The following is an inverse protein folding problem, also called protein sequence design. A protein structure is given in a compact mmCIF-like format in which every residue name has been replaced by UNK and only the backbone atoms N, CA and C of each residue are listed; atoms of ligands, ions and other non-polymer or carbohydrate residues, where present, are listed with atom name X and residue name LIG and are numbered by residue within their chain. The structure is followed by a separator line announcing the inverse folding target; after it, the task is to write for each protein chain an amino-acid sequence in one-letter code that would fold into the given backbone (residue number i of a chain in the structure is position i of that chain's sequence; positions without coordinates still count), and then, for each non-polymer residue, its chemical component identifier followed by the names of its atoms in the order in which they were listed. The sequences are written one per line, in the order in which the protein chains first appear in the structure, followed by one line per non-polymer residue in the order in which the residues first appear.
data_IF_915453029751
#
_entry.id   IF_915453029751
#
_cell.length_a   1.000
_cell.length_b   1.000
_cell.length_c   1.000
_cell.angle_alpha   90.00
_cell.angle_beta   90.00
_cell.angle_gamma   90.00
#
_symmetry.space_group_name_H-M   'P 1'
#
loop_
_entity.id
_entity.type
_entity.pdbx_description
1 polymer ?
#
# COMPACT_ATOMS: atom_id res chain seq x y z
N UNK A 1 -9.36 -6.99 5.76
CA UNK A 1 -9.16 -5.34 5.47
C UNK A 1 -10.13 -4.77 4.50
N UNK A 2 -10.53 -5.43 3.34
CA UNK A 2 -11.62 -5.32 2.36
C UNK A 2 -12.93 -4.49 3.08
N UNK A 3 -13.33 -5.38 3.95
CA UNK A 3 -14.72 -4.68 4.69
C UNK A 3 -14.40 -3.67 5.29
N UNK A 4 -13.47 -3.37 6.26
CA UNK A 4 -13.13 -2.28 7.14
C UNK A 4 -13.16 -0.90 6.20
N UNK A 5 -12.10 -1.17 5.01
CA UNK A 5 -12.09 -0.03 4.35
C UNK A 5 -13.46 0.27 3.81
N UNK A 6 -14.39 -0.46 3.05
CA UNK A 6 -15.66 -0.26 2.71
C UNK A 6 -16.61 0.50 3.85
N UNK A 7 -16.10 0.43 4.65
CA UNK A 7 -17.08 0.98 6.19
C UNK A 7 -16.37 2.13 6.05
N UNK A 8 -15.17 2.44 6.64
CA UNK A 8 -14.68 3.25 6.58
C UNK A 8 -15.14 4.86 5.63
N UNK A 9 -14.79 4.22 4.48
CA UNK A 9 -14.83 5.10 3.41
C UNK A 9 -16.34 5.39 3.29
N UNK A 10 -17.52 4.56 3.50
CA UNK A 10 -18.92 4.81 3.33
C UNK A 10 -18.88 6.14 4.64
N UNK A 11 -18.89 5.84 5.48
CA UNK A 11 -18.79 6.85 6.63
C UNK A 11 -18.40 8.22 6.17
N UNK A 12 -17.04 8.33 5.87
CA UNK A 12 -16.32 9.40 5.49
C UNK A 12 -17.30 10.37 4.16
N UNK A 13 -17.70 9.48 3.46
CA UNK A 13 -18.45 9.70 2.14
C UNK A 13 -19.77 10.44 2.56
N UNK A 14 -20.72 9.72 3.38
CA UNK A 14 -21.58 9.92 4.12
C UNK A 14 -21.68 11.50 4.45
N UNK A 15 -20.53 12.01 5.52
CA UNK A 15 -19.97 13.13 6.08
C UNK A 15 -19.52 14.26 5.35
N UNK A 16 -19.47 13.68 4.08
CA UNK A 16 -18.58 14.60 3.78
C UNK A 16 -18.52 14.62 2.28
N UNK A 17 -19.73 16.00 1.39
CA UNK A 17 -19.88 15.32 -0.22
C UNK A 17 -18.54 15.94 -0.73
N UNK A 18 -17.62 16.09 -0.22
CA UNK A 18 -16.56 16.51 -1.19
C UNK A 18 -15.77 15.21 -1.23
N UNK A 19 -15.44 14.27 -0.44
CA UNK A 19 -15.33 12.99 -0.57
C UNK A 19 -16.05 12.07 -1.96
N UNK A 20 -15.14 11.60 -2.89
CA UNK A 20 -15.73 11.18 -4.21
C UNK A 20 -14.99 10.06 -4.35
N UNK A 21 -15.96 8.89 -3.98
CA UNK A 21 -15.64 7.23 -4.57
C UNK A 21 -15.78 6.85 -5.88
N UNK A 22 -14.34 6.55 -6.89
CA UNK A 22 -14.33 6.10 -7.78
C UNK A 22 -14.15 4.58 -7.65
N UNK A 23 -14.73 3.40 -8.11
CA UNK A 23 -14.70 2.11 -7.97
C UNK A 23 -14.40 1.98 -9.62
N UNK A 24 -13.31 0.67 -10.22
CA UNK A 24 -12.63 0.33 -10.96
C UNK A 24 -13.63 -1.36 -10.94
N UNK A 25 -14.55 -1.28 -11.39
CA UNK A 25 -15.94 -2.85 -11.51
C UNK A 25 -15.42 -3.39 -10.32
N UNK A 26 -15.19 -3.28 -9.03
CA UNK A 26 -14.49 -4.01 -7.93
C UNK A 26 -15.23 -3.73 -6.73
N UNK A 27 -15.96 -4.50 -6.03
CA UNK A 27 -16.33 -3.75 -4.26
C UNK A 27 -17.77 -3.30 -4.61
N UNK A 28 -18.37 -2.94 -5.78
CA UNK A 28 -19.42 -2.32 -6.44
C UNK A 28 -20.70 -2.62 -5.07
N UNK A 29 -21.13 -3.90 -5.08
CA UNK A 29 -21.94 -5.00 -4.75
C UNK A 29 -21.97 -4.22 -2.87
N UNK A 30 -20.83 -4.14 -2.42
CA UNK A 30 -20.63 -3.51 -0.75
C UNK A 30 -20.87 -2.53 -0.74
N UNK A 31 -20.78 -1.70 -1.61
CA UNK A 31 -20.88 0.01 -1.44
C UNK A 31 -22.65 0.14 -1.46
N UNK A 32 -23.37 -0.66 -1.95
CA UNK A 32 -24.55 -0.45 -2.18
C UNK A 32 -25.62 -0.04 -0.96
N UNK A 33 -26.20 0.64 -1.06
CA UNK A 33 -27.42 0.74 -0.17
C UNK A 33 -28.86 0.52 -1.35
N UNK A 34 -29.96 -0.23 -0.32
CA UNK A 34 -30.90 -0.88 -1.13
C UNK A 34 -31.06 -0.90 -2.38
N UNK A 35 -29.36 -1.61 -3.16
CA UNK A 35 -29.49 -1.79 -4.03
C UNK A 35 -28.67 -0.87 -5.03
N UNK A 36 -28.94 0.77 -4.28
CA UNK A 36 -27.98 1.64 -5.45
C UNK A 36 -26.86 2.25 -4.64
N UNK A 37 -26.17 2.83 -5.44
CA UNK A 37 -24.78 3.49 -4.77
C UNK A 37 -25.16 4.59 -4.13
N UNK A 38 -24.47 5.09 -3.16
CA UNK A 38 -24.54 6.83 -2.61
C UNK A 38 -24.40 7.69 -3.66
N UNK A 39 -24.97 8.97 -3.50
CA UNK A 39 -24.72 9.76 -4.34
C UNK A 39 -23.33 10.17 -5.20
N UNK A 40 -22.08 10.38 -3.89
CA UNK A 40 -21.08 10.18 -4.10
C UNK A 40 -19.94 8.81 -4.28
N UNK A 41 -20.72 7.98 -4.83
CA UNK A 41 -19.91 6.70 -5.18
C UNK A 41 -20.08 6.36 -6.41
N UNK A 42 -18.93 6.15 -7.53
CA UNK A 42 -19.21 6.18 -8.70
C UNK A 42 -18.56 5.05 -8.81
N UNK A 43 -19.71 3.89 -9.76
CA UNK A 43 -18.77 2.70 -10.45
C UNK A 43 -18.42 3.11 -12.02
N UNK A 44 -16.90 3.09 -12.21
CA UNK A 44 -16.35 3.73 -13.17
C UNK A 44 -16.11 2.70 -14.30
N UNK A 45 -16.52 1.48 -13.79
CA UNK A 45 -15.99 0.54 -14.91
C UNK A 45 -14.10 0.46 -14.55
N UNK A 46 -14.05 -0.67 -15.58
CA UNK A 46 -12.92 -1.15 -16.10
C UNK A 46 -12.24 0.24 -16.77
N UNK A 47 -12.06 1.38 -16.62
CA UNK A 47 -11.62 1.90 -17.23
C UNK A 47 -10.24 2.97 -16.26
N UNK A 48 -9.53 2.58 -15.83
CA UNK A 48 -8.47 2.60 -14.98
C UNK A 48 -7.73 4.12 -15.06
N UNK A 49 -6.93 4.22 -16.28
CA UNK A 49 -6.62 5.48 -16.73
C UNK A 49 -7.43 6.67 -16.64
N UNK A 50 -8.64 6.28 -17.17
CA UNK A 50 -9.52 7.79 -17.53
C UNK A 50 -10.06 8.08 -15.53
N UNK A 51 -10.29 7.06 -14.72
CA UNK A 51 -10.38 7.09 -13.58
C UNK A 51 -9.59 7.57 -12.85
N UNK A 52 -8.47 7.95 -13.37
CA UNK A 52 -7.24 8.23 -12.51
C UNK A 52 -7.12 9.48 -12.79
N UNK A 53 -7.36 9.52 -14.07
CA UNK A 53 -7.72 11.20 -14.41
C UNK A 53 -8.69 12.23 -14.08
N UNK A 54 -10.07 11.14 -14.60
CA UNK A 54 -11.05 12.22 -13.71
C UNK A 54 -11.35 12.34 -12.23
N UNK A 55 -10.26 11.38 -11.68
CA UNK A 55 -9.98 11.70 -9.86
C UNK A 55 -9.33 12.85 -9.70
N UNK A 56 -8.19 12.80 -10.63
CA UNK A 56 -7.44 14.36 -10.17
C UNK A 56 -8.09 15.61 -10.63
N UNK A 57 -9.19 15.43 -11.76
CA UNK A 57 -9.93 16.77 -12.20
C UNK A 57 -10.43 16.92 -10.90
N UNK A 58 -11.01 16.42 -10.24
CA UNK A 58 -12.49 16.34 -9.02
C UNK A 58 -11.09 16.98 -7.79
N UNK A 59 -10.32 16.44 -7.46
CA UNK A 59 -9.04 16.92 -6.39
C UNK A 59 -8.63 18.26 -7.24
N UNK A 60 -8.69 18.40 -8.19
CA UNK A 60 -7.92 19.85 -8.55
C UNK A 60 -9.18 20.89 -8.39
N UNK A 61 -10.54 20.79 -8.61
CA UNK A 61 -12.03 21.38 -8.67
C UNK A 61 -12.08 21.36 -6.40
N UNK A 62 -11.40 20.72 -5.91
CA UNK A 62 -10.82 20.84 -4.12
C UNK A 62 -11.85 19.85 -3.80
N UNK A 63 -12.60 18.57 -4.42
CA UNK A 63 -12.84 17.04 -4.16
C UNK A 63 -11.80 16.18 -3.11
N UNK A 64 -12.33 15.68 -3.00
CA UNK A 64 -11.00 14.60 -2.29
C UNK A 64 -11.31 13.14 -2.89
N UNK A 65 -10.73 12.40 -3.66
CA UNK A 65 -11.13 11.38 -4.57
C UNK A 65 -10.29 10.43 -3.91
N UNK A 66 -11.02 9.32 -3.78
CA UNK A 66 -10.62 7.42 -3.48
C UNK A 66 -11.39 6.59 -4.67
N UNK A 67 -10.06 6.45 -4.90
CA UNK A 67 -9.72 5.73 -6.49
C UNK A 67 -9.76 3.72 -6.14
N UNK A 68 -10.43 3.28 -6.48
CA UNK A 68 -10.10 1.67 -5.87
C UNK A 68 -10.83 1.16 -6.87
N UNK A 69 -9.28 0.06 -7.19
CA UNK A 69 -9.44 -1.18 -7.95
C UNK A 69 -8.37 -2.52 -7.49
N UNK A 70 -7.83 -3.32 -8.77
CA UNK A 70 -7.04 -4.03 -8.12
C UNK A 70 -5.47 -3.47 -8.32
N UNK A 71 -5.15 -3.93 -7.76
CA UNK A 71 -3.22 -3.28 -7.70
C UNK A 71 -2.63 -3.13 -9.46
N UNK A 72 -2.21 -4.64 -9.99
CA UNK A 72 -1.86 -4.18 -11.34
C UNK A 72 -2.76 -3.55 -12.54
N UNK A 73 -3.88 -3.09 -12.28
CA UNK A 73 -4.89 -2.51 -13.02
C UNK A 73 -4.44 -0.87 -13.02
N UNK A 74 -4.49 -0.40 -11.71
CA UNK A 74 -4.04 0.71 -11.28
C UNK A 74 -2.42 1.16 -11.91
N UNK A 75 -1.46 -0.17 -11.19
CA UNK A 75 -0.06 0.54 -10.71
C UNK A 75 0.70 0.44 -12.07
N UNK A 76 0.08 -0.32 -12.87
CA UNK A 76 1.25 -0.76 -14.40
C UNK A 76 -0.15 0.03 -15.20
N UNK A 77 -1.46 -0.47 -15.50
CA UNK A 77 -1.78 0.68 -16.44
C UNK A 77 -1.86 1.82 -16.31
N UNK A 78 -2.54 2.65 -15.07
CA UNK A 78 -2.66 3.98 -15.45
C UNK A 78 -1.45 4.65 -14.27
N UNK A 79 0.15 3.91 -14.26
CA UNK A 79 1.07 4.68 -13.83
C UNK A 79 1.43 6.18 -14.85
N UNK A 80 1.24 6.36 -15.67
CA UNK A 80 1.40 7.74 -16.38
C UNK A 80 0.32 8.73 -15.75
N UNK A 81 -1.17 8.61 -15.58
CA UNK A 81 -2.24 9.15 -15.19
C UNK A 81 -1.83 9.47 -13.80
N UNK A 82 -1.44 8.90 -12.87
CA UNK A 82 -0.62 8.89 -11.51
C UNK A 82 0.52 9.67 -11.61
N UNK A 83 1.20 9.51 -12.43
CA UNK A 83 2.63 10.48 -11.85
C UNK A 83 2.24 11.67 -12.48
N UNK A 84 2.01 11.79 -13.88
CA UNK A 84 1.40 13.06 -14.68
C UNK A 84 0.42 14.00 -13.67
N UNK A 85 -0.98 13.61 -13.77
CA UNK A 85 -2.11 14.09 -13.05
C UNK A 85 -1.99 14.11 -11.58
N UNK A 86 -1.55 13.59 -10.61
CA UNK A 86 -1.66 13.21 -9.57
C UNK A 86 -0.32 14.16 -8.87
N UNK A 87 1.03 13.36 -9.02
CA UNK A 87 2.19 13.54 -8.63
C UNK A 87 2.69 14.79 -8.85
N UNK A 88 2.65 15.23 -9.80
CA UNK A 88 3.47 16.21 -10.14
C UNK A 88 2.82 17.61 -10.30
N UNK A 89 1.08 17.54 -9.96
CA UNK A 89 0.53 18.83 -9.61
C UNK A 89 0.26 18.95 -8.28
N UNK A 90 1.13 17.94 -7.45
CA UNK A 90 1.08 17.25 -5.69
C UNK A 90 -0.53 17.55 -5.87
N UNK A 91 -1.44 16.87 -6.56
CA UNK A 91 -2.95 16.78 -5.69
C UNK A 91 -3.34 16.02 -4.75
N UNK A 92 -4.32 16.05 -3.85
CA UNK A 92 -4.44 14.88 -2.80
C UNK A 92 -5.28 14.44 -3.55
N UNK A 93 -5.29 12.60 -2.71
CA UNK A 93 -6.34 11.69 -2.93
C UNK A 93 -5.97 10.38 -2.41
N UNK A 94 -6.69 9.37 -2.28
CA UNK A 94 -6.16 7.59 -1.98
C UNK A 94 -6.44 6.89 -3.13
N UNK A 95 -5.22 6.47 -3.34
CA UNK A 95 -5.53 5.54 -4.70
C UNK A 95 -5.15 4.01 -3.51
N UNK A 96 -6.45 3.25 -3.36
CA UNK A 96 -6.55 2.12 -2.78
C UNK A 96 -6.95 0.48 -2.85
N UNK A 97 -5.94 -0.27 -2.88
CA UNK A 97 -5.71 -1.43 -4.37
C UNK A 97 -6.22 -3.04 -3.42
N UNK A 98 -6.93 -3.91 -3.87
CA UNK A 98 -6.91 -5.31 -3.33
C UNK A 98 -6.09 -5.80 -4.40
N UNK A 99 -5.75 -7.47 -4.40
CA UNK A 99 -4.67 -8.10 -5.04
C UNK A 99 -3.53 -7.34 -4.75
N UNK A 100 -3.20 -7.59 -3.21
CA UNK A 100 -1.60 -7.69 -2.94
C UNK A 100 -0.55 -8.78 -3.72
N UNK A 101 0.77 -9.04 -3.42
CA UNK A 101 1.45 -9.70 -4.37
C UNK A 101 1.41 -10.80 -4.83
N UNK A 102 0.05 -11.47 -3.93
CA UNK A 102 -0.27 -12.92 -4.14
C UNK A 102 -1.68 -13.06 -3.81
N UNK A 103 -2.78 -12.46 -3.65
CA UNK A 103 -3.86 -12.03 -2.90
C UNK A 103 -4.78 -12.92 -4.29
N UNK A 104 -4.53 -12.90 -5.41
CA UNK A 104 -5.45 -12.94 -6.53
C UNK A 104 -4.66 -14.55 -7.42
N UNK A 105 -4.38 -15.70 -6.34
CA UNK A 105 -2.78 -16.34 -7.66
C UNK A 105 -3.60 -17.16 -8.35
N UNK A 106 -4.64 -17.23 -8.14
CA UNK A 106 -5.43 -18.63 -9.30
C UNK A 106 -6.06 -17.94 -10.21
N UNK A 107 -5.89 -16.37 -10.28
CA UNK A 107 -6.43 -15.69 -11.41
C UNK A 107 -4.75 -15.11 -12.41
N UNK A 108 -3.53 -15.78 -11.50
CA UNK A 108 -2.34 -15.72 -12.43
C UNK A 108 -2.02 -14.60 -12.79
N UNK A 109 -0.49 -14.39 -13.83
CA UNK A 109 -0.33 -13.08 -13.84
C UNK A 109 -0.64 -11.87 -14.17
N UNK A 110 -1.60 -11.61 -14.89
CA UNK A 110 -2.45 -10.67 -15.03
C UNK A 110 -3.11 -9.78 -13.93
N UNK A 111 -3.11 -10.51 -12.94
CA UNK A 111 -3.55 -10.34 -11.33
C UNK A 111 -2.71 -9.96 -10.17
N UNK A 112 -1.44 -10.17 -11.07
CA UNK A 112 -0.30 -10.17 -9.53
C UNK A 112 0.37 -8.41 -9.93
N UNK A 113 0.96 -7.87 -8.71
CA UNK A 113 1.58 -7.07 -8.67
C UNK A 113 2.28 -7.03 -7.87
N UNK A 114 3.31 -7.72 -7.87
CA UNK A 114 4.57 -7.75 -6.22
C UNK A 114 5.89 -6.98 -6.46
N UNK A 115 5.85 -5.70 -7.51
CA UNK A 115 6.41 -4.57 -7.57
C UNK A 115 5.67 -3.12 -7.49
N UNK A 116 4.01 -3.34 -7.43
CA UNK A 116 3.59 -1.71 -6.60
C UNK A 116 4.39 -0.95 -6.07
N UNK A 117 4.43 -1.36 -4.61
CA UNK A 117 5.62 -0.23 -3.94
C UNK A 117 6.89 0.17 -4.13
N UNK A 118 7.48 -0.70 -5.04
CA UNK A 118 8.48 0.05 -5.24
C UNK A 118 8.41 0.76 -6.78
N UNK A 119 7.52 0.51 -7.82
CA UNK A 119 6.68 1.29 -8.49
C UNK A 119 6.33 2.47 -8.46
N UNK A 120 5.42 2.38 -7.40
CA UNK A 120 5.38 4.14 -6.78
C UNK A 120 6.31 4.59 -5.86
N UNK A 121 6.79 3.76 -5.19
CA UNK A 121 8.66 4.33 -5.08
C UNK A 121 9.14 5.40 -5.17
N UNK A 122 9.06 5.19 -6.62
CA UNK A 122 10.13 6.10 -7.81
C UNK A 122 9.07 7.90 -8.21
N UNK A 123 7.76 7.40 -7.68
CA UNK A 123 7.29 8.80 -8.10
C UNK A 123 7.30 9.98 -6.61
N UNK A 124 7.63 11.27 -7.48
CA UNK A 124 7.29 12.49 -6.42
C UNK A 124 6.43 12.34 -5.74
N UNK A 125 5.61 13.50 -4.95
CA UNK A 125 4.49 13.50 -3.66
C UNK A 125 3.57 12.53 -3.99
N UNK A 126 3.88 11.57 -3.55
CA UNK A 126 2.73 10.38 -3.11
C UNK A 126 3.66 9.19 -1.74
N UNK A 127 2.78 9.20 -1.28
CA UNK A 127 3.43 7.85 0.11
C UNK A 127 2.31 7.20 -0.12
N UNK A 128 3.11 6.38 0.54
CA UNK A 128 2.51 4.19 0.41
C UNK A 128 2.48 3.97 1.56
N UNK A 129 1.15 2.89 1.66
CA UNK A 129 1.29 2.11 2.52
C UNK A 129 0.66 0.65 2.80
N UNK A 130 1.23 -0.30 3.50
CA UNK A 130 0.61 -1.42 3.58
C UNK A 130 0.30 -2.02 5.17
N UNK A 131 -1.05 -1.78 5.51
CA UNK A 131 -1.73 -1.89 6.95
C UNK A 131 -1.54 -3.08 7.30
N UNK A 132 -1.03 -3.30 8.73
CA UNK A 132 -0.67 -4.45 9.32
C UNK A 132 -1.94 -5.30 10.00
N UNK A 133 -3.29 -4.71 10.30
CA UNK A 133 -4.26 -4.74 10.68
C UNK A 133 -5.03 -3.34 9.86
N UNK A 134 -6.92 -3.91 10.57
CA UNK A 134 -7.90 -3.17 10.21
C UNK A 134 -7.98 -1.44 10.91
N UNK A 135 -7.29 -1.43 12.50
CA UNK A 135 -7.26 -0.13 13.27
C UNK A 135 -5.95 0.39 12.27
N UNK A 136 -5.10 -0.03 11.94
CA UNK A 136 -3.93 1.14 10.92
C UNK A 136 -4.17 1.53 9.50
N UNK A 137 -5.29 0.71 9.18
CA UNK A 137 -6.50 1.03 7.66
C UNK A 137 -7.17 2.15 8.25
N UNK A 138 -7.71 2.37 9.39
CA UNK A 138 -8.60 3.31 9.52
C UNK A 138 -7.75 4.22 10.12
N UNK A 139 -6.68 4.53 10.92
CA UNK A 139 -6.02 5.22 10.77
C UNK A 139 -5.53 6.43 9.41
N UNK A 140 -4.95 5.32 8.85
CA UNK A 140 -4.16 5.84 7.61
C UNK A 140 -4.89 6.65 6.62
N UNK A 141 -6.28 6.00 6.32
CA UNK A 141 -7.54 6.65 5.51
C UNK A 141 -8.01 7.83 6.25
N UNK A 142 -8.30 8.33 7.41
CA UNK A 142 -8.38 9.47 8.20
C UNK A 142 -7.11 10.16 7.92
N UNK A 143 -6.15 10.03 8.56
CA UNK A 143 -5.04 10.99 8.45
C UNK A 143 -4.83 11.30 6.70
N UNK A 144 -5.20 10.67 6.19
CA UNK A 144 -5.09 11.24 4.85
C UNK A 144 -5.95 11.98 3.83
N UNK A 145 -7.51 11.50 4.30
CA UNK A 145 -8.28 12.61 4.32
C UNK A 145 -7.86 13.96 4.77
N UNK A 146 -7.84 14.00 6.14
CA UNK A 146 -7.95 15.11 6.96
C UNK A 146 -6.77 16.19 7.02
N UNK A 147 -5.54 15.78 6.51
CA UNK A 147 -4.14 16.49 6.04
C UNK A 147 -3.89 16.31 4.51
N UNK A 148 -4.88 16.44 3.62
CA UNK A 148 -5.22 16.17 2.29
C UNK A 148 -4.09 15.45 1.33
N UNK A 149 -3.57 14.27 1.92
CA UNK A 149 -2.32 13.61 1.64
C UNK A 149 -2.61 13.08 -0.20
N UNK A 150 -1.88 13.21 -0.96
CA UNK A 150 -1.73 11.56 -1.76
C UNK A 150 -1.04 10.33 -1.25
N UNK A 151 -2.10 9.36 -0.81
CA UNK A 151 -1.19 8.30 -0.56
C UNK A 151 -1.93 7.06 -1.09
N UNK A 152 -0.84 6.15 -2.08
CA UNK A 152 -1.49 4.64 -2.19
C UNK A 152 -1.31 3.79 -0.66
N UNK A 153 -2.61 3.47 -0.76
CA UNK A 153 -2.89 2.20 0.05
C UNK A 153 -2.95 0.58 -0.81
N UNK A 154 -2.18 -0.38 -0.17
CA UNK A 154 -2.19 -1.95 -0.61
C UNK A 154 -3.14 -2.53 0.31
N UNK A 155 -4.54 -2.91 0.05
CA UNK A 155 -4.82 -3.67 1.34
C UNK A 155 -4.49 -5.37 0.84
N UNK A 156 -4.62 -6.34 1.79
CA UNK A 156 -4.53 -7.68 1.54
C UNK A 156 -5.00 -8.28 2.34
N UNK A 157 -5.89 -9.77 1.45
CA UNK A 157 -6.56 -10.32 2.22
C UNK A 157 -5.93 -11.10 3.14
N UNK A 158 -4.95 -11.79 2.65
CA UNK A 158 -4.13 -12.82 3.25
C UNK A 158 -2.93 -12.54 4.76
N UNK A 159 -3.62 -11.95 5.57
CA UNK A 159 -2.42 -11.73 6.71
C UNK A 159 -1.98 -13.02 7.32
N UNK A 160 -0.61 -12.88 7.44
CA UNK A 160 -0.19 -14.22 7.73
C UNK A 160 -0.41 -13.62 9.45
N UNK A 161 -0.99 -14.02 9.97
CA UNK A 161 -1.09 -13.93 11.76
C UNK A 161 0.33 -14.20 12.39
N UNK A 162 1.24 -13.10 12.00
CA UNK A 162 2.36 -12.89 12.84
C UNK A 162 2.29 -12.23 13.96
N UNK A 163 2.24 -12.99 15.69
CA UNK A 163 2.10 -12.14 16.49
C UNK A 163 2.75 -10.74 16.48
N UNK A 164 2.25 -9.62 15.79
CA UNK A 164 3.03 -8.42 16.11
C UNK A 164 2.79 -7.77 17.24
N UNK A 165 2.81 -8.51 18.30
CA UNK A 165 2.99 -8.10 20.13
C UNK A 165 4.18 -7.17 20.13
N UNK A 166 5.12 -7.23 19.51
CA UNK A 166 6.73 -7.00 19.69
C UNK A 166 6.40 -5.68 19.97
N UNK A 167 6.66 -4.74 20.96
CA UNK A 167 7.06 -3.29 21.02
C UNK A 167 8.31 -2.92 19.94
N UNK A 168 8.30 -1.70 19.39
CA UNK A 168 9.37 -1.24 18.84
C UNK A 168 10.48 -1.03 19.90
N UNK A 169 11.81 -1.46 19.54
CA UNK A 169 13.52 -0.92 20.46
C UNK A 169 13.78 0.23 19.35
N UNK A 170 14.17 0.70 19.84
CA UNK A 170 14.79 2.27 19.11
C UNK A 170 15.77 2.59 20.16
N UNK A 171 16.60 2.70 19.12
CA UNK A 171 17.98 3.74 19.63
C UNK A 171 19.22 2.84 20.34
N UNK A 172 18.92 1.84 20.85
CA UNK A 172 20.04 0.64 21.82
C UNK A 172 20.88 0.09 21.50
N UNK A 173 20.85 -0.34 20.04
CA UNK A 173 21.35 -1.13 19.55
C UNK A 173 22.20 -0.42 18.16
N UNK A 174 23.66 -0.65 17.92
CA UNK A 174 24.50 -0.18 16.62
C UNK A 174 23.07 -1.02 14.75
N UNK A 175 23.00 -1.19 15.23
CA UNK A 175 22.06 -2.49 13.58
C UNK A 175 19.92 -2.69 14.37
N UNK A 176 19.56 -2.15 13.32
CA UNK A 176 18.33 -1.72 13.24
C UNK A 176 17.64 -2.78 12.18
N UNK A 177 17.00 -3.74 12.50
CA UNK A 177 15.69 -4.10 11.41
C UNK A 177 14.37 -4.08 11.43
N UNK A 178 14.56 -3.01 9.85
CA UNK A 178 12.89 -2.49 9.36
C UNK A 178 12.27 -3.31 9.06
N UNK A 179 11.03 -3.26 9.37
CA UNK A 179 10.00 -4.39 8.79
C UNK A 179 8.61 -3.42 8.60
N UNK A 180 8.36 -3.50 7.08
CA UNK A 180 7.86 -2.88 6.59
C UNK A 180 6.16 -3.52 6.02
N UNK A 181 5.38 -3.05 6.65
CA UNK A 181 3.51 -3.73 5.88
C UNK A 181 3.44 -5.60 6.67
N UNK A 182 2.79 -5.69 6.07
CA UNK A 182 1.92 -7.21 5.99
C UNK A 182 2.73 -8.50 5.76
N UNK A 183 4.03 -8.24 5.49
CA UNK A 183 4.90 -9.57 5.25
C UNK A 183 5.77 -9.76 5.78
N UNK A 184 5.65 -9.68 7.20
CA UNK A 184 6.97 -9.50 8.39
C UNK A 184 6.59 -11.36 8.64
N UNK A 185 8.33 -11.75 8.12
CA UNK A 185 8.94 -12.83 8.86
C UNK A 185 9.93 -12.52 9.74
N UNK A 186 9.53 -12.77 10.98
CA UNK A 186 10.98 -12.43 12.26
C UNK A 186 11.48 -14.02 12.12
N UNK A 187 12.56 -14.74 11.47
CA UNK A 187 12.73 -15.21 11.07
C UNK A 187 14.35 -15.43 12.09
N UNK A 188 14.86 -14.05 12.31
CA UNK A 188 15.88 -13.98 12.71
C UNK A 188 15.92 -13.51 14.26
N UNK A 189 15.98 -14.69 14.92
CA UNK A 189 16.44 -14.27 16.50
C UNK A 189 17.47 -13.41 16.88
N UNK A 190 18.45 -12.65 15.94
CA UNK A 190 19.10 -11.92 16.61
C UNK A 190 18.61 -10.96 17.76
N UNK A 191 19.20 -11.61 19.19
CA UNK A 191 18.88 -10.64 20.32
C UNK A 191 19.45 -9.35 20.22
N UNK A 192 20.71 -8.70 19.29
CA UNK A 192 20.98 -7.98 19.08
C UNK A 192 21.11 -6.95 18.04
N UNK A 193 19.93 -6.79 17.63
CA UNK A 193 19.23 -5.61 17.10
C UNK A 193 17.81 -5.03 17.77
N UNK A 194 17.97 -4.00 16.95
CA UNK A 194 16.53 -2.68 17.21
C UNK A 194 15.80 -3.38 16.20
N UNK A 195 14.51 -3.15 16.54
CA UNK A 195 13.49 -3.64 15.59
C UNK A 195 12.56 -2.61 15.82
N UNK A 196 11.96 -1.71 14.41
CA UNK A 196 10.76 -1.05 14.16
C UNK A 196 9.91 -2.00 13.29
N UNK A 197 8.71 -1.55 13.52
CA UNK A 197 7.56 -2.10 12.56
C UNK A 197 7.35 -1.07 12.03
N UNK A 198 7.04 -0.94 11.08
CA UNK A 198 6.00 0.51 10.27
C UNK A 198 5.06 -0.37 8.98
N UNK A 199 3.89 0.90 9.01
CA UNK A 199 3.02 -0.03 7.81
C UNK A 199 3.20 1.17 6.48
N UNK A 200 3.67 2.38 6.97
CA UNK A 200 3.25 3.49 5.85
C UNK A 200 5.31 4.38 5.65
N UNK A 201 5.38 4.57 4.82
CA UNK A 201 6.45 5.72 4.45
C UNK A 201 5.88 6.81 5.00
N UNK A 202 5.04 7.02 5.60
CA UNK A 202 4.77 8.21 6.38
C UNK A 202 5.94 8.19 8.19
N UNK A 203 5.30 6.86 8.09
CA UNK A 203 6.46 6.41 9.75
C UNK A 203 7.87 6.99 9.55
N UNK A 204 8.34 6.73 9.00
CA UNK A 204 9.97 7.09 8.17
C UNK A 204 10.54 8.10 9.20
N UNK A 205 9.64 9.32 8.47
CA UNK A 205 9.84 10.81 9.44
C UNK A 205 9.85 11.15 10.77
N UNK A 206 9.07 10.11 11.52
CA UNK A 206 8.56 9.84 12.92
C UNK A 206 10.14 9.53 13.98
N UNK A 207 11.10 8.74 13.23
CA UNK A 207 12.08 8.38 14.09
C UNK A 207 13.07 9.19 13.84
N UNK A 208 14.43 9.08 14.41
CA UNK A 208 15.97 9.65 14.59
C UNK A 208 16.26 8.40 14.08
N UNK A 209 17.27 8.26 13.14
CA UNK A 209 17.86 7.14 12.72
C UNK A 209 19.30 7.12 12.35
N UNK A 210 19.58 6.90 14.00
CA UNK A 210 21.02 6.54 14.62
C UNK A 210 21.00 5.09 14.35
N UNK A 211 21.58 4.76 13.57
CA UNK A 211 21.92 3.25 13.56
C UNK A 211 23.71 3.10 12.84
N UNK A 212 24.49 2.40 12.97
CA UNK A 212 24.91 2.08 11.86
C UNK A 212 24.79 1.34 10.56
N UNK A 213 23.55 0.44 10.61
CA UNK A 213 23.34 -0.27 9.54
C UNK A 213 22.00 -0.43 9.87
N UNK A 214 20.68 -0.66 8.57
CA UNK A 214 19.74 -0.78 8.75
C UNK A 214 18.89 -1.90 8.22
N UNK A 215 18.63 -2.84 7.81
CA UNK A 215 17.67 -4.07 7.30
C UNK A 215 16.81 -3.68 7.00
N UNK A 216 16.08 -3.60 5.91
CA UNK A 216 14.73 -2.79 5.61
C UNK A 216 14.44 -4.03 4.74
N UNK A 217 12.96 -5.17 5.67
CA UNK A 217 12.48 -6.08 4.86
C UNK A 217 11.13 -5.85 4.16
N UNK A 218 11.28 -5.55 2.77
CA UNK A 218 10.10 -4.55 2.28
C UNK A 218 9.06 -5.89 1.58
N UNK A 219 7.99 -5.08 1.61
CA UNK A 219 6.80 -5.94 1.35
C UNK A 219 5.91 -6.01 -0.18
N UNK A 220 7.11 -5.94 -1.04
CA UNK A 220 7.32 -6.13 -2.52
C UNK A 220 8.49 -6.40 -3.01
N UNK A 221 8.47 -6.90 -4.42
CA UNK A 221 9.60 -7.30 -4.96
C UNK A 221 10.03 -5.66 -5.43
N UNK A 222 11.35 -5.89 -5.41
CA UNK A 222 12.44 -4.39 -5.20
C UNK A 222 11.84 -3.05 -3.86
N UNK A 223 13.45 -2.29 -4.05
CA UNK A 223 13.20 -1.63 -2.73
C UNK A 223 12.31 -0.65 -3.23
N UNK A 224 11.29 -0.19 -2.07
CA UNK A 224 10.62 0.65 -1.42
C UNK A 224 10.78 1.85 -0.85
N UNK A 225 10.40 0.91 0.87
CA UNK A 225 10.84 1.63 2.24
C UNK A 225 12.63 1.52 2.23
N UNK A 226 13.13 1.13 1.71
CA UNK A 226 14.66 1.59 1.95
C UNK A 226 14.96 2.34 0.63
N UNK A 227 14.78 2.78 -0.24
CA UNK A 227 14.74 4.02 -1.18
C UNK A 227 14.00 5.24 -0.35
N UNK A 228 12.74 5.08 0.20
CA UNK A 228 12.25 6.18 0.85
C UNK A 228 13.44 6.31 2.59
N UNK A 229 13.75 5.22 2.62
CA UNK A 229 14.25 6.01 4.00
C UNK A 229 15.89 6.83 3.47
N UNK A 230 16.01 6.26 2.36
CA UNK A 230 17.70 7.19 2.37
C UNK A 230 17.32 8.55 2.21
N UNK A 231 16.03 9.23 2.22
CA UNK A 231 15.73 10.70 2.41
C UNK A 231 16.25 11.33 4.49
N UNK A 232 15.91 10.14 4.89
CA UNK A 232 16.18 10.48 6.20
C UNK A 232 17.70 9.91 6.85
N UNK A 233 18.00 8.95 5.79
CA UNK A 233 19.30 8.38 6.73
C UNK A 233 20.43 8.04 5.54
N UNK A 234 21.71 8.56 6.05
CA UNK A 234 23.09 8.36 5.31
C UNK A 234 23.64 7.56 5.55
N UNK A 235 23.54 6.61 6.45
CA UNK A 235 24.31 5.49 6.75
C UNK A 235 24.19 3.82 5.48
N UNK A 236 24.57 2.76 6.27
CA UNK A 236 24.47 1.43 5.25
C UNK A 236 23.08 1.34 5.46
N UNK A 237 22.58 1.17 4.46
CA UNK A 237 20.87 0.02 4.11
C UNK A 237 21.11 -1.24 3.17
N UNK A 238 20.75 -2.00 3.85
CA UNK A 238 20.43 -3.48 3.36
C UNK A 238 19.18 -3.20 3.59
N UNK A 239 18.67 -3.47 1.80
CA UNK A 239 17.32 -4.14 1.52
C UNK A 239 17.14 -5.27 1.22
N UNK A 240 16.22 -5.56 1.97
CA UNK A 240 15.31 -7.47 1.85
C UNK A 240 14.40 -7.04 1.50
N UNK A 241 14.07 -7.63 -0.14
CA UNK A 241 12.94 -7.40 -0.68
C UNK A 241 12.50 -9.05 -1.24
N UNK A 242 11.19 -9.25 -1.83
CA UNK A 242 10.98 -10.55 -1.84
C UNK A 242 11.47 -10.65 -3.80
N UNK A 243 11.76 -11.91 -3.82
CA UNK A 243 12.42 -12.24 -4.71
C UNK A 243 11.18 -13.00 -5.60
N UNK A 244 11.65 -12.88 -7.24
CA UNK A 244 10.80 -13.67 -8.24
C UNK A 244 11.48 -14.56 -8.47
N UNK A 245 11.38 -15.78 -8.25
CA UNK A 245 11.02 -16.70 -8.47
C UNK A 245 11.03 -16.92 -10.21
N UNK A 246 11.44 -16.63 -10.82
CA UNK A 246 10.83 -15.97 -12.45
C UNK A 246 10.16 -17.36 -13.26
N UNK A 247 10.04 -18.04 -12.68
CA UNK A 247 10.01 -19.52 -13.51
C UNK A 247 8.39 -20.13 -13.18
N UNK A 248 8.34 -19.90 -12.22
CA UNK A 248 7.37 -21.29 -11.65
C UNK A 248 6.35 -20.34 -10.57
N UNK A 249 5.11 -19.05 -10.95
CA UNK A 249 3.86 -19.08 -10.52
C UNK A 249 2.92 -20.19 -11.01
N UNK A 250 2.71 -21.24 -9.49
CA UNK A 250 1.68 -22.27 -10.19
C UNK A 250 0.28 -21.62 -10.11
N UNK A 251 0.03 -21.98 -10.76
CA UNK A 251 -1.84 -21.38 -11.25
C UNK A 251 -2.65 -21.89 -9.46
N UNK A 252 -2.22 -23.39 -8.94
CA UNK A 252 -2.96 -24.17 -8.38
C UNK A 252 -2.66 -24.28 -7.07
N UNK A 253 -1.58 -23.33 -6.12
CA UNK A 253 -2.04 -23.40 -4.73
C UNK A 253 -1.26 -22.19 -4.50
N UNK A 254 -1.88 -21.39 -3.60
CA UNK A 254 -2.08 -20.01 -2.91
C UNK A 254 -0.41 -19.98 -2.05
N UNK A 255 0.10 -21.52 -1.79
CA UNK A 255 1.21 -21.05 -0.86
C UNK A 255 1.93 -21.18 -2.10
N UNK A 256 2.24 -21.76 -3.28
CA UNK A 256 3.52 -22.26 -4.04
C UNK A 256 3.83 -21.05 -4.65
N UNK A 257 2.37 -20.18 -4.78
CA UNK A 257 2.44 -18.88 -5.67
C UNK A 257 3.04 -17.84 -4.94
N UNK A 258 2.89 -17.94 -3.12
CA UNK A 258 3.62 -17.00 -2.30
C UNK A 258 5.03 -17.59 -1.87
N UNK A 259 5.57 -18.93 -1.76
CA UNK A 259 6.88 -19.50 -2.11
C UNK A 259 8.03 -18.67 -3.12
N UNK A 260 6.77 -18.20 -4.27
CA UNK A 260 7.58 -17.73 -5.31
C UNK A 260 8.26 -16.28 -5.03
N UNK A 261 7.44 -15.55 -4.17
CA UNK A 261 7.39 -14.28 -3.68
C UNK A 261 8.45 -14.52 -2.15
N UNK A 262 8.69 -15.42 -1.98
CA UNK A 262 9.75 -15.10 -0.51
C UNK A 262 11.23 -14.52 -0.38
N UNK A 263 10.98 -14.17 0.45
CA UNK A 263 12.70 -13.54 0.41
C UNK A 263 13.66 -15.01 0.45
N UNK A 264 14.83 -14.83 -0.23
CA UNK A 264 15.93 -15.40 -0.61
C UNK A 264 17.25 -14.98 0.60
N UNK A 265 17.47 -16.02 1.30
CA UNK A 265 18.68 -15.89 2.72
C UNK A 265 19.82 -15.35 2.23
#
# INVERSE_FOLDING_TARGET
MRKTFIQTVSQLASKNNKIQVLLGDISVFAFKKNNQLPPNIYNMGILEQSMVAFGAGLSAEGYFPIIHTISPFIIERAFEQIKVNFCLNNLPGILITVGGVCDYYSLGRTHHCPNDMSIISTLPNIEFACPKNEESLIKIIKDAVSKKRLIYIRLTENFLNLELSKKNSINKKPVCHLYCGEYIRDKLENKNVDRIYIDSSLELKKYKWNYKEIHVFEPSVGASFSNRLRKFFNGKIISNHLNLDGTKLAKNSFVKTRRAYEYKN
#
